data_IF_749920059409
#
_entry.id   IF_749920059409
#
_cell.length_a   1.000
_cell.length_b   1.000
_cell.length_c   1.000
_cell.angle_alpha   90.00
_cell.angle_beta   90.00
_cell.angle_gamma   90.00
#
_symmetry.space_group_name_H-M   'P 1'
#
loop_
_entity.id
_entity.type
_entity.pdbx_description
1 polymer ?
#
# COMPACT_ATOMS: atom_id res chain seq x y z
N UNK A 1 5.70 -5.15 -1.95
CA UNK A 1 6.74 -4.12 -1.84
C UNK A 1 6.20 -3.67 -0.24
N UNK A 2 4.69 -3.97 0.18
CA UNK A 2 4.50 -3.72 1.96
C UNK A 2 5.43 -4.61 2.64
N UNK A 3 6.24 -5.83 2.48
CA UNK A 3 7.15 -6.35 3.17
C UNK A 3 8.67 -5.55 2.77
N UNK A 4 9.27 -5.35 2.31
CA UNK A 4 10.31 -4.59 2.05
C UNK A 4 10.22 -3.05 2.73
N UNK A 5 8.99 -2.37 2.40
CA UNK A 5 9.44 -1.44 3.12
C UNK A 5 9.28 -1.59 4.59
N UNK A 6 8.68 -2.33 5.51
CA UNK A 6 8.69 -3.01 6.90
C UNK A 6 10.12 -3.21 7.03
N UNK A 7 11.18 -4.23 6.61
CA UNK A 7 12.40 -4.27 6.74
C UNK A 7 13.20 -3.48 6.38
N UNK A 8 13.14 -2.56 5.15
CA UNK A 8 14.40 -1.84 4.82
C UNK A 8 13.77 -0.60 4.13
N UNK A 9 12.71 0.18 5.39
CA UNK A 9 12.13 1.14 4.54
C UNK A 9 13.20 2.46 3.92
N UNK A 10 14.53 2.71 4.87
CA UNK A 10 15.48 3.75 4.20
C UNK A 10 16.22 3.38 2.88
N UNK A 11 15.96 2.45 2.25
CA UNK A 11 16.63 1.99 0.79
C UNK A 11 15.36 3.12 -0.33
N UNK A 12 14.50 3.90 0.06
CA UNK A 12 13.67 3.66 -1.10
C UNK A 12 13.06 5.50 -0.71
N UNK A 13 13.14 6.43 -1.39
CA UNK A 13 12.83 7.49 -1.25
C UNK A 13 11.59 7.36 -1.69
N UNK A 14 10.75 6.63 -2.49
CA UNK A 14 9.39 6.90 -2.90
C UNK A 14 9.16 5.26 -3.39
N UNK A 15 7.48 4.95 -2.96
CA UNK A 15 7.34 3.63 -3.72
C UNK A 15 5.40 3.66 -3.91
N UNK A 16 4.87 3.04 -5.06
CA UNK A 16 4.18 2.89 -5.20
C UNK A 16 3.49 1.56 -5.40
N UNK A 17 2.20 1.25 -4.58
CA UNK A 17 1.66 0.17 -4.29
C UNK A 17 0.54 0.41 -4.94
N UNK A 18 0.13 -0.60 -6.03
CA UNK A 18 -0.88 -1.23 -6.49
C UNK A 18 -1.93 -2.23 -6.25
N UNK A 19 -2.70 -2.04 -6.21
CA UNK A 19 -3.90 -3.20 -5.71
C UNK A 19 -3.17 -3.97 -4.59
N UNK A 20 -2.64 -3.88 -3.80
CA UNK A 20 -1.47 -4.24 -2.95
C UNK A 20 -2.18 -5.33 -2.17
N UNK A 21 -1.66 -6.42 -2.17
CA UNK A 21 -1.89 -7.87 -1.20
C UNK A 21 -1.14 -7.79 0.01
N UNK A 22 -1.41 -7.11 1.22
CA UNK A 22 -1.04 -6.94 2.06
C UNK A 22 -1.74 -7.29 3.62
N UNK A 23 -2.51 -7.70 3.81
CA UNK A 23 -3.62 -8.24 4.94
C UNK A 23 -3.18 -9.87 4.82
N UNK A 24 -2.07 -10.29 4.73
CA UNK A 24 -1.93 -11.89 4.25
C UNK A 24 -2.10 -12.81 5.03
N UNK A 25 -2.28 -12.29 6.49
CA UNK A 25 -2.58 -13.50 7.53
C UNK A 25 -4.02 -13.70 7.74
N UNK A 26 -4.57 -12.47 7.80
CA UNK A 26 -5.95 -12.35 7.65
C UNK A 26 -6.91 -12.54 6.65
N UNK A 27 -6.36 -12.19 5.73
CA UNK A 27 -6.72 -12.44 4.59
C UNK A 27 -6.90 -14.38 3.88
N UNK A 28 -5.57 -14.76 4.36
CA UNK A 28 -5.37 -16.36 4.24
C UNK A 28 -6.29 -17.11 5.11
N UNK A 29 -6.45 -16.48 6.45
CA UNK A 29 -7.36 -17.34 7.66
C UNK A 29 -8.81 -17.51 6.93
N UNK A 30 -9.50 -16.61 6.10
CA UNK A 30 -10.76 -16.45 5.58
C UNK A 30 -10.94 -17.22 4.65
N UNK A 31 -11.87 -18.09 4.05
CA UNK A 31 -11.90 -18.92 3.17
C UNK A 31 -13.28 -18.65 2.46
N UNK A 32 -13.94 -17.74 2.89
CA UNK A 32 -15.31 -17.00 2.07
C UNK A 32 -14.52 -15.97 1.43
N UNK A 33 -13.10 -15.47 1.42
CA UNK A 33 -12.40 -14.38 0.58
C UNK A 33 -12.53 -15.29 -0.88
N UNK A 34 -12.17 -14.26 -2.04
CA UNK A 34 -12.27 -15.13 -3.31
C UNK A 34 -10.67 -15.13 -3.43
N UNK A 35 -10.53 -15.80 -3.68
CA UNK A 35 -9.13 -16.84 -4.38
C UNK A 35 -8.27 -17.50 -2.84
N UNK A 36 -8.48 -17.20 -1.71
CA UNK A 36 -7.86 -17.60 -0.66
C UNK A 36 -7.35 -19.10 -0.74
N UNK A 37 -8.89 -20.14 -1.08
CA UNK A 37 -8.49 -21.84 -0.91
C UNK A 37 -7.57 -21.94 -2.18
N UNK A 38 -7.54 -21.10 -3.31
CA UNK A 38 -6.63 -21.61 -4.23
C UNK A 38 -5.18 -20.92 -4.19
N UNK A 39 -4.65 -20.33 -3.14
CA UNK A 39 -3.59 -19.54 -2.80
C UNK A 39 -2.85 -20.23 -1.86
N UNK A 40 -3.45 -21.24 -1.05
CA UNK A 40 -2.97 -21.69 -0.40
C UNK A 40 -1.61 -22.82 -0.88
N UNK A 41 -1.81 -22.97 -2.69
CA UNK A 41 -0.87 -23.63 -3.30
C UNK A 41 0.01 -23.05 -3.32
N UNK A 42 0.14 -21.62 -3.09
CA UNK A 42 1.33 -20.50 -3.28
C UNK A 42 1.80 -20.09 -1.96
N UNK A 43 1.18 -19.41 -1.14
CA UNK A 43 1.49 -18.95 0.14
C UNK A 43 1.54 -20.24 1.29
N UNK A 44 0.69 -21.50 1.27
CA UNK A 44 0.14 -21.66 2.57
C UNK A 44 -1.06 -21.96 3.12
N UNK A 45 -1.36 -22.51 3.70
CA UNK A 45 -2.54 -22.83 4.27
C UNK A 45 -2.78 -22.29 6.41
N UNK A 46 -2.83 -20.79 6.59
CA UNK A 46 -2.30 -20.52 7.84
C UNK A 46 -3.35 -20.73 9.02
N UNK A 47 -4.11 -21.89 8.71
CA UNK A 47 -4.92 -22.78 9.51
C UNK A 47 -3.87 -24.06 10.27
N UNK A 48 -3.04 -24.02 9.78
CA UNK A 48 -1.76 -24.97 10.16
C UNK A 48 -0.74 -23.80 10.71
N UNK A 49 -0.62 -24.51 11.72
CA UNK A 49 0.43 -23.28 13.14
C UNK A 49 2.09 -22.57 12.42
N UNK A 50 2.43 -23.57 11.15
CA UNK A 50 3.54 -23.61 10.64
C UNK A 50 3.40 -22.37 9.81
N UNK A 51 2.85 -22.50 8.76
CA UNK A 51 2.12 -21.82 7.72
C UNK A 51 2.18 -20.42 8.57
N UNK A 52 1.01 -20.13 8.96
CA UNK A 52 0.77 -19.27 10.58
C UNK A 52 2.20 -18.15 10.42
N UNK A 53 2.64 -19.18 11.89
CA UNK A 53 3.94 -18.29 11.72
C UNK A 53 4.74 -17.89 10.71
N UNK A 54 5.22 -18.86 9.81
CA UNK A 54 5.74 -17.99 8.79
C UNK A 54 5.04 -16.56 7.97
N UNK A 55 3.69 -16.75 7.65
CA UNK A 55 3.11 -15.90 6.90
C UNK A 55 3.16 -14.44 8.07
N UNK A 56 2.71 -14.80 9.22
CA UNK A 56 2.84 -13.82 9.91
C UNK A 56 4.30 -12.95 10.22
N UNK A 57 5.30 -13.08 9.66
CA UNK A 57 6.72 -12.77 9.99
C UNK A 57 7.20 -12.06 8.64
N UNK A 58 6.27 -12.08 8.03
CA UNK A 58 6.28 -11.07 6.24
C UNK A 58 5.06 -10.36 6.31
N UNK A 59 3.76 -10.58 6.60
CA UNK A 59 2.42 -10.22 6.19
C UNK A 59 2.71 -8.80 6.58
N UNK A 60 2.75 -7.39 5.17
CA UNK A 60 3.20 -6.59 5.48
C UNK A 60 1.87 -5.44 6.64
N UNK A 61 0.62 -6.16 6.89
CA UNK A 61 -0.52 -5.59 8.14
C UNK A 61 0.41 -5.72 9.31
N UNK A 62 0.58 -6.84 9.46
CA UNK A 62 1.00 -7.50 10.76
C UNK A 62 2.17 -6.75 10.84
N UNK A 63 3.15 -6.66 10.31
CA UNK A 63 4.72 -5.77 10.79
C UNK A 63 4.93 -4.51 10.85
N UNK A 64 3.64 -3.86 10.63
CA UNK A 64 3.54 -2.51 10.24
C UNK A 64 4.51 -1.50 12.03
N UNK A 65 5.04 -1.26 12.17
CA UNK A 65 5.94 -0.76 13.41
C UNK A 65 6.12 0.82 13.59
N UNK A 66 6.79 1.28 14.84
CA UNK A 66 6.57 2.45 14.90
C UNK A 66 8.23 3.39 14.69
N UNK A 67 7.92 3.24 12.81
CA UNK A 67 9.35 3.71 12.24
C UNK A 67 8.89 4.65 11.26
N UNK A 68 10.11 5.56 10.36
CA UNK A 68 10.04 6.33 9.50
C UNK A 68 9.79 5.09 8.44
N UNK A 69 9.03 5.61 7.40
CA UNK A 69 8.28 4.89 6.13
C UNK A 69 8.96 5.76 5.02
N UNK A 70 8.86 5.23 3.30
CA UNK A 70 9.29 6.29 2.41
C UNK A 70 7.98 6.96 1.97
N UNK A 71 8.28 7.93 1.29
CA UNK A 71 7.06 8.00 0.87
C UNK A 71 6.17 7.22 -0.34
N UNK A 72 4.70 7.63 0.00
CA UNK A 72 3.91 6.13 -0.25
C UNK A 72 2.85 7.01 -0.96
N UNK A 73 1.99 6.08 -2.36
CA UNK A 73 1.20 5.94 -3.37
C UNK A 73 0.63 4.74 -3.19
N UNK A 74 -0.75 4.54 -2.52
CA UNK A 74 -1.24 3.30 -2.68
C UNK A 74 -2.13 3.24 -3.49
N UNK A 75 -2.96 2.43 -4.52
CA UNK A 75 -4.30 2.48 -5.33
C UNK A 75 -4.64 1.10 -4.98
N UNK A 76 -6.22 1.23 -4.85
CA UNK A 76 -6.84 0.28 -5.37
C UNK A 76 -8.52 0.32 -5.85
N UNK A 77 -8.98 -0.32 -6.24
CA UNK A 77 -10.48 -0.62 -6.47
C UNK A 77 -11.48 -1.09 -5.57
N UNK A 78 -12.54 -0.16 -5.68
CA UNK A 78 -13.63 -0.53 -4.77
C UNK A 78 -14.62 -1.61 -4.95
N UNK A 79 -14.41 -2.37 -6.44
CA UNK A 79 -14.71 -3.49 -6.69
C UNK A 79 -13.94 -4.44 -7.06
N UNK A 80 -12.38 -4.62 -6.69
CA UNK A 80 -11.20 -5.61 -6.97
C UNK A 80 -11.59 -6.21 -6.62
N UNK A 81 -11.92 -8.07 -7.17
CA UNK A 81 -12.04 -9.46 -6.86
C UNK A 81 -10.70 -9.76 -6.49
N UNK A 82 -10.08 -9.65 -7.13
CA UNK A 82 -8.61 -10.08 -6.32
C UNK A 82 -8.04 -9.73 -5.00
N UNK A 83 -7.91 -8.32 -4.88
CA UNK A 83 -7.12 -8.01 -3.80
C UNK A 83 -8.35 -6.88 -2.93
N UNK A 84 -8.92 -7.45 -1.90
CA UNK A 84 -9.80 -6.17 -1.61
C UNK A 84 -9.71 -5.50 -1.09
N UNK A 85 -10.56 -4.23 -1.20
CA UNK A 85 -10.29 -2.69 -1.28
C UNK A 85 -9.88 -2.42 0.43
N UNK A 86 -10.50 -3.16 1.33
CA UNK A 86 -9.80 -2.91 2.50
C UNK A 86 -8.57 -3.20 3.18
N UNK A 87 -8.31 -4.46 2.00
CA UNK A 87 -6.71 -4.63 2.75
C UNK A 87 -5.84 -3.16 2.71
N UNK A 88 -5.58 -2.48 1.62
CA UNK A 88 -4.55 -1.40 1.04
C UNK A 88 -5.45 -0.08 2.14
N UNK A 89 -7.05 0.00 2.53
CA UNK A 89 -7.16 0.88 3.53
C UNK A 89 -6.61 0.46 4.59
N UNK A 90 -7.21 -0.80 5.36
CA UNK A 90 -6.46 -0.74 6.67
C UNK A 90 -4.88 -0.63 6.70
N UNK A 91 -4.55 -0.80 5.70
CA UNK A 91 -2.67 -1.01 6.00
C UNK A 91 -2.08 0.36 5.73
N UNK A 92 -3.20 1.05 4.76
CA UNK A 92 -2.70 2.93 5.43
C UNK A 92 -3.20 3.55 6.37
N UNK A 93 -4.38 3.44 6.77
CA UNK A 93 -4.72 3.71 8.31
C UNK A 93 -3.65 3.36 9.24
N UNK A 94 -3.01 1.55 9.10
CA UNK A 94 -2.15 1.54 10.45
C UNK A 94 -0.91 1.98 10.45
N UNK A 95 -0.55 2.40 9.39
CA UNK A 95 1.16 3.06 8.60
C UNK A 95 0.69 5.01 9.12
N UNK A 96 -0.52 5.61 8.70
CA UNK A 96 -0.43 6.48 9.23
C UNK A 96 -0.56 6.56 10.97
N UNK A 97 -0.83 5.86 11.52
CA UNK A 97 -1.38 6.16 12.90
C UNK A 97 0.42 5.59 13.80
N UNK A 98 1.09 4.85 13.04
CA UNK A 98 2.20 4.25 13.71
C UNK A 98 4.06 5.16 12.87
N UNK A 99 3.60 5.09 11.80
CA UNK A 99 4.80 5.93 11.52
C UNK A 99 5.05 7.01 11.67
N UNK A 100 6.35 7.84 12.35
CA UNK A 100 7.23 8.66 12.37
C UNK A 100 8.08 9.61 11.62
N UNK A 101 7.44 9.54 10.50
CA UNK A 101 8.14 10.50 9.93
C UNK A 101 6.54 11.39 9.32
N UNK A 102 6.60 12.55 8.45
CA UNK A 102 6.04 13.52 7.78
C UNK A 102 5.78 12.92 6.16
N UNK A 103 6.33 11.70 5.66
CA UNK A 103 6.31 11.38 4.41
C UNK A 103 4.91 11.35 4.33
N UNK A 104 4.73 11.94 2.78
CA UNK A 104 3.57 11.44 2.08
C UNK A 104 3.12 10.11 2.04
N UNK A 105 1.63 10.63 2.27
CA UNK A 105 1.02 8.89 2.56
C UNK A 105 -0.36 8.87 1.92
N UNK A 106 -0.23 8.57 0.67
CA UNK A 106 -1.50 8.60 -0.08
C UNK A 106 -2.54 7.30 -0.81
N UNK A 107 -3.94 7.39 -0.12
CA UNK A 107 -4.77 6.27 -0.82
C UNK A 107 -5.77 6.54 -1.62
N UNK A 108 -5.50 6.21 -2.84
CA UNK A 108 -6.02 6.11 -4.69
C UNK A 108 -7.04 5.34 -4.41
N UNK A 109 -8.13 5.19 -3.82
CA UNK A 109 -9.15 4.67 -4.26
C UNK A 109 -10.05 4.96 -5.27
N UNK A 110 -9.68 3.84 -6.71
CA UNK A 110 -11.22 3.93 -7.27
C UNK A 110 -12.09 3.61 -7.04
N UNK A 111 -13.48 4.36 -7.10
CA UNK A 111 -14.56 4.32 -6.85
C UNK A 111 -15.75 3.06 -7.55
N UNK A 112 -15.23 3.03 -9.12
CA UNK A 112 -15.54 2.57 -10.02
C UNK A 112 -15.29 1.06 -10.85
N UNK A 113 -14.06 0.98 -10.39
CA UNK A 113 -12.75 -0.06 -10.89
C UNK A 113 -13.09 -0.97 -10.17
N UNK A 114 -12.40 -2.25 -10.57
CA UNK A 114 -12.19 -3.43 -9.69
C UNK A 114 -10.52 -3.59 -10.44
N UNK A 115 -9.70 -5.22 -10.32
CA UNK A 115 -8.10 -5.17 -10.25
C UNK A 115 -7.82 -4.48 -11.60
N UNK A 116 -7.95 -5.20 -12.52
CA UNK A 116 -7.69 -4.27 -13.92
C UNK A 116 -7.39 -2.48 -14.04
N UNK A 117 -8.45 -1.98 -13.10
CA UNK A 117 -8.48 -0.24 -13.14
C UNK A 117 -9.78 0.01 -14.02
N UNK A 118 -9.68 1.00 -14.25
CA UNK A 118 -11.15 1.68 -15.33
C UNK A 118 -10.98 1.08 -16.82
N UNK A 119 -11.83 0.37 -17.01
CA UNK A 119 -11.78 -0.26 -18.54
C UNK A 119 -12.27 1.17 -19.51
N UNK A 120 -11.03 1.63 -20.39
CA UNK A 120 -10.65 2.68 -21.46
C UNK A 120 -9.52 2.93 -21.68
N UNK A 121 -8.80 3.54 -22.44
CA UNK A 121 -7.58 3.25 -23.03
C UNK A 121 -7.01 5.18 -22.67
N UNK A 122 -8.19 5.70 -22.28
CA UNK A 122 -7.45 7.26 -21.78
C UNK A 122 -7.50 7.32 -19.84
N UNK A 123 -8.26 6.31 -19.21
CA UNK A 123 -7.91 5.73 -18.14
C UNK A 123 -7.16 5.48 -17.22
N UNK A 124 -6.37 4.01 -18.34
CA UNK A 124 -5.43 3.85 -17.86
C UNK A 124 -4.22 4.69 -17.83
N UNK A 125 -3.83 5.36 -19.25
CA UNK A 125 -2.87 6.33 -19.17
C UNK A 125 -2.84 7.76 -17.83
N UNK A 126 -4.36 8.19 -17.61
CA UNK A 126 -4.44 8.52 -16.19
C UNK A 126 -3.56 8.15 -14.98
N UNK A 127 -3.88 6.93 -14.49
CA UNK A 127 -3.16 6.09 -13.82
C UNK A 127 -2.27 5.88 -13.80
N UNK A 128 -1.57 5.57 -14.64
CA UNK A 128 0.04 5.86 -15.24
C UNK A 128 0.42 7.21 -15.01
N UNK A 129 -0.36 8.48 -15.49
CA UNK A 129 0.53 9.71 -15.55
C UNK A 129 0.55 10.21 -13.96
N UNK A 130 -0.40 9.74 -13.01
CA UNK A 130 -0.30 10.01 -11.51
C UNK A 130 0.61 9.19 -10.66
N UNK A 131 0.76 7.85 -11.35
CA UNK A 131 2.09 7.05 -10.50
C UNK A 131 3.54 7.90 -10.99
N UNK A 132 3.09 8.26 -12.07
CA UNK A 132 4.68 8.66 -12.47
C UNK A 132 5.09 10.28 -12.15
N UNK A 133 4.03 11.47 -12.12
CA UNK A 133 3.95 12.40 -11.68
C UNK A 133 4.36 12.52 -9.98
N UNK A 134 3.48 11.37 -9.09
CA UNK A 134 4.05 10.96 -7.67
C UNK A 134 5.98 11.00 -7.76
N UNK A 135 6.54 9.82 -8.54
CA UNK A 135 7.96 9.39 -8.49
C UNK A 135 8.93 10.64 -9.19
N UNK A 136 8.45 11.19 -9.63
CA UNK A 136 8.57 12.11 -11.03
C UNK A 136 8.90 13.61 -10.01
N UNK A 137 7.63 13.83 -9.18
CA UNK A 137 7.83 14.71 -8.68
C UNK A 137 8.76 15.08 -7.21
N UNK A 138 8.67 13.60 -6.44
CA UNK A 138 9.98 13.64 -5.33
C UNK A 138 10.95 13.26 -5.75
N UNK A 139 11.21 12.80 -7.24
CA UNK A 139 12.82 13.07 -8.02
C UNK A 139 13.44 14.34 -8.04
N UNK A 140 12.03 15.46 -8.48
CA UNK A 140 12.54 16.09 -8.86
C UNK A 140 12.52 17.70 -8.06
N UNK A 141 11.70 16.94 -6.69
CA UNK A 141 11.71 17.65 -5.14
C UNK A 141 10.36 18.76 -5.12
N UNK A 142 9.73 18.93 -6.28
CA UNK A 142 8.30 19.04 -6.47
C UNK A 142 7.47 18.87 -5.42
N UNK A 143 7.86 17.44 -5.10
CA UNK A 143 6.44 17.05 -4.08
C UNK A 143 7.81 16.84 -2.79
N UNK A 144 7.44 17.35 -1.80
CA UNK A 144 8.00 16.77 -0.13
C UNK A 144 7.09 16.66 0.90
N UNK A 145 7.93 16.31 1.96
CA UNK A 145 7.34 16.14 3.57
C UNK A 145 6.58 17.57 3.79
N UNK A 146 5.58 17.06 4.41
CA UNK A 146 4.59 18.66 5.38
C UNK A 146 5.41 19.69 5.82
N UNK A 147 6.30 19.15 6.57
CA UNK A 147 7.98 20.15 7.02
C UNK A 147 8.35 20.56 6.11
N UNK A 148 7.73 20.56 5.22
CA UNK A 148 8.61 21.90 3.75
C UNK A 148 7.89 23.01 3.86
N UNK A 149 6.54 22.99 4.08
CA UNK A 149 5.85 23.98 3.87
C UNK A 149 5.91 24.95 4.62
N UNK A 150 6.10 24.77 6.03
CA UNK A 150 5.97 25.36 7.24
C UNK A 150 6.92 26.65 7.41
N UNK A 151 7.77 26.94 6.39
CA UNK A 151 9.05 27.84 6.94
C UNK A 151 8.66 28.81 5.64
N UNK A 152 7.69 29.29 5.10
CA UNK A 152 7.68 30.15 4.28
C UNK A 152 6.24 31.23 4.35
N UNK A 153 5.73 31.06 5.53
CA UNK A 153 4.69 32.05 5.94
C UNK A 153 5.39 33.48 6.55
N UNK A 154 5.39 34.57 6.13
CA UNK A 154 5.81 35.45 6.62
C UNK A 154 5.16 36.15 7.97
N UNK A 155 5.67 36.83 8.84
CA UNK A 155 5.56 37.12 9.58
C UNK A 155 3.87 38.28 9.67
N UNK A 156 3.04 37.62 10.05
CA UNK A 156 2.22 38.84 10.41
C UNK A 156 2.40 39.83 11.55
#
# INVERSE_FOLDING_TARGET
MGTVINERPGLFKGVVAQVPFVDVLTTMLDETIPLTIGEYEEWGNPQDATYYRYMKSYSPYDNVEAKAYPHMLVTTGLHDSQVQYWEPAKWVAKLRELKTDDNLLLLCTDMDAGHGGKSGRFKSYEGVALEYAFIVGLAQETLTSRSGEADQDPPR
#
